data_IF_988996380122
#
_entry.id   IF_988996380122
#
_cell.length_a   1.000
_cell.length_b   1.000
_cell.length_c   1.000
_cell.angle_alpha   90.00
_cell.angle_beta   90.00
_cell.angle_gamma   90.00
#
_symmetry.space_group_name_H-M   'P 1'
#
loop_
_entity.id
_entity.type
_entity.pdbx_description
1 polymer ?
#
# COMPACT_ATOMS: atom_id res chain seq x y z
N UNK A 1 -16.57 11.22 9.02
CA UNK A 1 -15.46 11.47 8.85
C UNK A 1 -14.72 9.72 8.14
N UNK A 2 -14.23 9.73 7.30
CA UNK A 2 -13.46 8.24 6.78
C UNK A 2 -12.31 7.99 7.56
N UNK A 3 -12.18 6.91 8.04
CA UNK A 3 -11.07 6.24 8.87
C UNK A 3 -10.56 4.98 7.67
N UNK A 4 -9.12 5.54 8.46
CA UNK A 4 -7.70 4.81 7.79
C UNK A 4 -7.17 3.45 8.57
N UNK A 5 -6.49 2.61 8.07
CA UNK A 5 -5.92 1.02 8.82
C UNK A 5 -4.69 1.71 8.34
N UNK A 6 -3.84 1.31 9.24
CA UNK A 6 -2.05 1.54 8.89
C UNK A 6 -1.69 0.39 8.42
N UNK A 7 -0.38 0.52 7.45
CA UNK A 7 0.12 -0.61 6.38
C UNK A 7 1.03 -0.37 7.12
N UNK A 8 2.18 -1.72 7.18
CA UNK A 8 3.83 -1.51 7.14
C UNK A 8 4.32 -2.34 5.73
N UNK A 9 4.70 -1.32 5.26
CA UNK A 9 5.60 -1.94 3.98
C UNK A 9 7.30 -2.30 3.91
N UNK A 10 7.51 -3.22 4.04
CA UNK A 10 8.98 -3.85 3.72
C UNK A 10 9.56 -4.19 2.36
N UNK A 11 10.56 -3.49 1.66
CA UNK A 11 11.59 -3.70 0.88
C UNK A 11 12.79 -4.45 1.37
N UNK A 12 12.85 -5.54 0.25
CA UNK A 12 13.55 -6.75 0.99
C UNK A 12 14.36 -6.63 -0.42
N UNK A 13 15.83 -6.49 -0.54
CA UNK A 13 16.80 -7.11 -1.77
C UNK A 13 17.82 -8.37 -1.24
N UNK A 14 17.80 -9.10 -2.08
CA UNK A 14 18.55 -10.36 -2.42
C UNK A 14 19.07 -10.48 -3.28
N UNK A 15 20.61 -10.88 -3.00
CA UNK A 15 21.49 -11.21 -4.55
C UNK A 15 21.11 -12.71 -4.72
N UNK A 16 19.79 -12.97 -5.08
CA UNK A 16 19.05 -14.11 -5.52
C UNK A 16 18.92 -13.61 -6.67
N UNK A 17 18.32 -14.93 -7.78
CA UNK A 17 17.44 -14.74 -8.66
C UNK A 17 16.41 -15.77 -8.22
N UNK A 18 15.21 -15.08 -8.50
CA UNK A 18 14.24 -16.38 -8.22
C UNK A 18 13.92 -17.12 -9.24
N UNK A 19 13.24 -18.30 -9.28
CA UNK A 19 12.70 -19.03 -10.35
C UNK A 19 11.64 -18.89 -11.30
N UNK A 20 11.63 -18.97 -12.34
CA UNK A 20 11.09 -18.33 -13.08
C UNK A 20 9.31 -18.78 -12.73
N UNK A 21 8.45 -17.49 -12.95
CA UNK A 21 6.89 -17.90 -12.29
C UNK A 21 6.07 -17.07 -13.13
N UNK A 22 4.41 -17.86 -13.20
CA UNK A 22 3.89 -16.82 -14.24
C UNK A 22 3.05 -15.53 -13.11
N UNK A 23 3.60 -15.11 -12.04
CA UNK A 23 3.04 -14.31 -11.73
C UNK A 23 4.45 -13.12 -11.10
N UNK A 24 3.87 -11.76 -10.54
CA UNK A 24 4.86 -11.20 -10.17
C UNK A 24 4.08 -10.47 -8.18
N UNK A 25 3.66 -11.22 -8.27
CA UNK A 25 2.57 -10.56 -6.62
C UNK A 25 2.08 -12.32 -6.17
N UNK A 26 2.11 -12.01 -4.66
CA UNK A 26 1.18 -13.10 -4.06
C UNK A 26 0.64 -12.01 -2.84
N UNK A 27 -0.58 -13.21 -2.58
CA UNK A 27 -1.86 -12.72 -1.30
C UNK A 27 -1.87 -13.52 -0.56
N UNK A 28 -1.90 -13.43 0.98
CA UNK A 28 -2.15 -14.72 1.91
C UNK A 28 -3.47 -14.64 1.66
N UNK A 29 -3.85 -15.89 1.97
CA UNK A 29 -5.06 -16.62 2.33
C UNK A 29 -6.03 -16.14 3.45
N UNK A 30 -5.19 -16.27 4.43
CA UNK A 30 -5.67 -16.33 5.25
C UNK A 30 -4.91 -14.50 6.13
N UNK A 31 -6.02 -13.98 6.60
CA UNK A 31 -5.58 -12.77 6.61
C UNK A 31 -5.17 -12.63 8.15
N UNK A 32 -5.24 -13.32 8.78
CA UNK A 32 -4.27 -13.34 9.96
C UNK A 32 -2.67 -13.40 10.48
N UNK A 33 -2.28 -13.87 8.71
CA UNK A 33 -1.07 -13.70 8.63
C UNK A 33 -0.23 -11.75 9.28
N UNK A 34 1.27 -11.72 9.27
CA UNK A 34 1.87 -11.04 9.82
C UNK A 34 1.73 -10.21 8.24
N UNK A 35 2.44 -11.01 6.98
CA UNK A 35 2.59 -10.32 5.87
C UNK A 35 1.20 -10.64 4.88
N UNK A 36 0.51 -9.66 4.26
CA UNK A 36 -0.58 -10.44 3.57
C UNK A 36 -0.58 -10.08 2.09
N UNK A 37 0.47 -9.45 1.55
CA UNK A 37 0.57 -9.27 0.02
C UNK A 37 2.46 -9.30 -0.08
N UNK A 38 3.16 -9.55 -1.08
CA UNK A 38 4.20 -9.82 -1.49
C UNK A 38 4.14 -9.63 -3.04
N UNK A 39 4.85 -8.63 -3.60
CA UNK A 39 5.83 -8.20 -4.81
C UNK A 39 6.59 -8.62 -4.79
N UNK A 40 7.18 -8.99 -6.41
CA UNK A 40 8.41 -9.49 -6.99
C UNK A 40 8.56 -8.22 -7.88
N UNK A 41 9.70 -7.00 -7.33
CA UNK A 41 9.41 -5.84 -8.49
C UNK A 41 9.89 -5.89 -9.96
N UNK A 42 11.22 -6.86 -9.78
CA UNK A 42 11.94 -7.21 -11.22
C UNK A 42 11.10 -7.89 -12.05
N UNK A 43 10.20 -8.65 -11.67
CA UNK A 43 9.28 -9.20 -12.66
C UNK A 43 7.93 -8.04 -12.96
N UNK A 44 8.00 -7.11 -12.69
CA UNK A 44 6.67 -6.55 -13.04
C UNK A 44 7.11 -5.45 -14.12
N UNK A 45 8.57 -4.98 -14.02
CA UNK A 45 8.74 -4.63 -15.63
C UNK A 45 10.72 -4.32 -15.41
N UNK A 46 11.19 -4.36 -15.96
CA UNK A 46 12.98 -3.94 -15.97
C UNK A 46 13.37 -2.86 -15.53
N UNK A 47 14.72 -3.05 -14.85
CA UNK A 47 15.23 -2.14 -14.56
C UNK A 47 14.93 -2.12 -12.73
N UNK A 48 14.10 -2.45 -12.17
CA UNK A 48 13.52 -2.47 -11.09
C UNK A 48 14.40 -2.76 -9.99
N UNK A 49 15.78 -3.94 -10.52
CA UNK A 49 16.64 -4.47 -9.67
C UNK A 49 18.15 -4.27 -10.29
N UNK A 50 19.39 -4.52 -10.23
CA UNK A 50 20.33 -4.89 -10.95
C UNK A 50 20.23 -6.32 -11.05
N UNK A 51 20.83 -6.69 -12.17
CA UNK A 51 20.72 -7.98 -12.88
C UNK A 51 21.03 -9.16 -11.55
N UNK A 52 20.90 -9.98 -11.74
CA UNK A 52 21.34 -10.92 -10.16
C UNK A 52 20.69 -11.02 -9.22
N UNK A 53 20.16 -9.48 -8.93
CA UNK A 53 19.25 -9.45 -7.71
C UNK A 53 17.78 -9.62 -7.71
N UNK A 54 16.87 -9.84 -6.67
CA UNK A 54 15.42 -9.86 -6.42
C UNK A 54 15.06 -8.91 -5.60
N UNK A 55 14.59 -7.58 -5.76
CA UNK A 55 13.43 -7.18 -5.33
C UNK A 55 12.21 -7.37 -4.68
N UNK A 56 11.82 -7.41 -3.21
CA UNK A 56 10.70 -8.08 -2.85
C UNK A 56 10.29 -6.36 -2.02
N UNK A 57 8.81 -5.95 -2.28
CA UNK A 57 8.31 -5.14 -1.33
C UNK A 57 6.97 -5.99 -0.55
N UNK A 58 7.17 -6.63 0.35
CA UNK A 58 6.19 -7.27 1.76
C UNK A 58 5.38 -6.07 2.44
N UNK A 59 3.55 -6.05 2.69
CA UNK A 59 2.89 -5.70 2.85
C UNK A 59 2.27 -6.39 4.12
N UNK A 60 2.61 -5.70 5.51
CA UNK A 60 1.93 -6.47 6.42
C UNK A 60 0.66 -6.21 6.90
N UNK A 61 -0.62 -6.83 6.86
CA UNK A 61 -1.56 -6.88 7.84
C UNK A 61 -2.49 -5.56 8.44
N UNK A 62 -3.66 -5.06 8.31
CA UNK A 62 -3.75 -4.21 9.52
C UNK A 62 -4.14 -4.36 10.87
N UNK A 63 -4.27 -5.29 11.74
CA UNK A 63 -3.72 -6.01 12.68
C UNK A 63 -2.64 -6.21 13.29
N UNK A 64 -1.46 -6.80 12.44
CA UNK A 64 -0.06 -7.04 12.24
C UNK A 64 0.24 -4.67 12.39
N UNK A 65 0.18 -4.07 11.44
CA UNK A 65 0.46 -3.05 11.33
C UNK A 65 0.32 -1.96 12.94
N UNK A 66 -1.29 -2.46 13.28
CA UNK A 66 -1.52 -1.19 14.18
C UNK A 66 -0.89 -1.95 15.42
N UNK A 67 -0.52 -2.88 15.87
CA UNK A 67 0.31 -3.04 16.72
C UNK A 67 2.27 -3.16 16.86
N UNK A 68 2.28 -2.96 15.88
CA UNK A 68 3.95 -3.01 15.33
C UNK A 68 4.39 -1.56 15.06
N UNK A 69 3.60 -0.15 15.03
CA UNK A 69 3.89 0.79 14.45
C UNK A 69 5.32 1.32 14.96
N UNK A 70 5.10 1.10 16.41
CA UNK A 70 6.52 1.63 17.08
C UNK A 70 7.60 0.19 17.40
N UNK A 71 7.41 -0.84 16.61
CA UNK A 71 8.79 -1.92 16.69
C UNK A 71 10.03 -1.50 15.85
N UNK A 72 10.87 -1.70 16.22
CA UNK A 72 11.87 -1.11 15.67
C UNK A 72 12.14 -1.94 14.30
N UNK A 73 12.84 -1.41 13.06
CA UNK A 73 13.38 -1.59 11.77
C UNK A 73 13.89 -3.11 11.51
N UNK A 74 14.69 -3.34 12.35
CA UNK A 74 14.99 -4.38 12.05
C UNK A 74 14.45 -5.65 13.10
N UNK A 75 13.69 -5.48 13.91
CA UNK A 75 12.44 -6.76 14.17
C UNK A 75 11.51 -6.66 13.53
N UNK A 76 10.78 -5.89 12.68
CA UNK A 76 10.14 -5.83 11.41
C UNK A 76 10.72 -6.59 10.35
N UNK A 77 11.87 -6.35 10.11
CA UNK A 77 12.86 -6.71 9.19
C UNK A 77 12.91 -8.70 9.85
N UNK A 78 13.40 -9.18 10.16
CA UNK A 78 13.19 -10.36 10.67
C UNK A 78 12.41 -11.29 10.98
N UNK A 79 11.09 -10.31 10.79
CA UNK A 79 9.88 -11.05 11.22
C UNK A 79 9.33 -11.39 9.75
N UNK A 80 9.43 -10.27 9.00
CA UNK A 80 9.34 -10.86 7.16
C UNK A 80 9.53 -11.17 6.61
N UNK A 81 10.80 -11.04 7.01
CA UNK A 81 11.95 -11.96 5.91
C UNK A 81 12.09 -13.30 6.34
N UNK A 82 11.63 -13.87 7.47
CA UNK A 82 11.29 -15.09 7.67
C UNK A 82 10.11 -15.65 7.03
N UNK A 83 9.35 -14.98 6.91
CA UNK A 83 7.81 -14.74 6.27
C UNK A 83 7.77 -15.13 5.27
N UNK A 84 9.04 -14.54 4.43
CA UNK A 84 9.49 -14.33 2.55
C UNK A 84 10.03 -15.88 2.31
N UNK A 85 11.14 -16.08 3.39
CA UNK A 85 12.08 -17.04 2.72
C UNK A 85 10.74 -18.64 3.09
N UNK A 86 9.82 -18.38 3.78
CA UNK A 86 9.03 -19.50 4.06
C UNK A 86 8.05 -19.57 2.95
N UNK A 87 7.40 -18.30 2.47
CA UNK A 87 6.97 -18.21 1.48
C UNK A 87 7.48 -19.00 -0.28
N UNK A 88 8.59 -18.68 -0.36
CA UNK A 88 9.58 -19.17 -1.34
C UNK A 88 10.47 -20.39 -1.49
N UNK A 89 9.71 -20.91 -0.12
CA UNK A 89 10.50 -22.23 -0.14
C UNK A 89 12.38 -22.32 0.18
N UNK A 90 13.16 -21.18 1.08
CA UNK A 90 14.49 -20.98 1.03
C UNK A 90 15.07 -20.71 -0.34
N UNK A 91 14.43 -20.47 -0.85
CA UNK A 91 15.05 -19.78 -2.55
C UNK A 91 15.76 -18.43 -1.92
N UNK A 92 15.19 -18.01 -1.43
CA UNK A 92 15.61 -16.46 -0.59
C UNK A 92 16.29 -16.80 0.91
N UNK A 93 17.76 -16.39 1.12
CA UNK A 93 18.03 -16.45 2.42
C UNK A 93 17.85 -15.25 3.44
N UNK A 94 18.96 -14.34 3.52
CA UNK A 94 18.72 -13.19 4.00
C UNK A 94 18.83 -11.62 3.69
N UNK A 95 17.73 -10.81 3.34
CA UNK A 95 18.32 -9.77 2.74
C UNK A 95 19.38 -9.16 2.52
N UNK A 96 20.06 -8.59 1.99
CA UNK A 96 21.09 -7.94 1.67
C UNK A 96 20.92 -6.47 1.90
N UNK A 97 19.96 -5.65 1.52
CA UNK A 97 19.37 -4.51 1.62
C UNK A 97 17.91 -4.33 2.12
N UNK A 98 17.28 -3.97 3.45
CA UNK A 98 15.96 -3.63 3.65
C UNK A 98 15.61 -2.04 3.98
N UNK A 99 14.62 -1.94 3.48
CA UNK A 99 13.72 -0.64 3.78
C UNK A 99 12.58 -0.39 4.29
N UNK A 100 11.84 -0.17 5.60
CA UNK A 100 11.00 -0.08 6.23
C UNK A 100 9.89 1.15 5.62
N UNK A 101 8.58 1.45 5.74
CA UNK A 101 7.88 2.06 5.40
C UNK A 101 6.50 2.20 6.21
N UNK A 102 6.59 2.82 7.32
CA UNK A 102 4.96 2.88 7.95
C UNK A 102 3.94 4.03 7.40
N UNK A 103 2.84 3.58 6.96
CA UNK A 103 1.83 4.39 6.62
C UNK A 103 0.59 4.04 7.70
N UNK A 104 0.27 5.52 8.49
CA UNK A 104 -0.15 5.47 9.66
C UNK A 104 -1.55 5.00 8.51
N UNK A 105 -1.96 6.04 8.02
CA UNK A 105 -3.44 6.25 7.47
C UNK A 105 -3.00 5.38 5.73
N UNK A 106 -3.23 4.15 5.65
CA UNK A 106 -2.68 3.34 4.14
C UNK A 106 -4.02 3.58 3.17
N UNK A 107 -4.96 3.28 4.14
CA UNK A 107 -6.03 2.80 2.99
C UNK A 107 -7.68 2.68 4.38
N UNK A 108 -8.89 3.57 3.73
CA UNK A 108 -10.13 3.64 4.47
C UNK A 108 -10.53 2.48 4.67
N UNK A 109 -11.21 2.01 6.01
CA UNK A 109 -11.79 1.20 6.54
C UNK A 109 -13.40 1.74 6.12
N UNK A 110 -13.37 3.18 6.19
CA UNK A 110 -14.73 3.58 6.04
C UNK A 110 -14.50 4.97 5.49
N UNK A 111 -15.73 5.14 4.66
CA UNK A 111 -15.53 6.05 3.59
C UNK A 111 -16.74 7.26 4.25
N UNK A 112 -16.69 8.44 3.88
CA UNK A 112 -18.15 9.46 3.94
C UNK A 112 -17.87 9.66 1.79
N UNK A 113 -19.18 9.83 1.81
CA UNK A 113 -18.99 9.42 0.43
C UNK A 113 -19.12 11.37 -0.17
N UNK A 114 -18.49 11.10 -1.08
CA UNK A 114 -18.49 12.90 -1.57
C UNK A 114 -19.43 13.96 -1.44
N UNK A 115 -20.52 13.43 -1.51
CA UNK A 115 -21.81 14.26 -1.75
C UNK A 115 -21.98 14.80 -0.09
N UNK A 116 -21.92 13.48 0.82
CA UNK A 116 -22.12 13.93 1.73
C UNK A 116 -20.93 15.02 2.45
N UNK A 117 -19.73 14.70 2.13
CA UNK A 117 -18.26 15.73 2.63
C UNK A 117 -18.60 17.21 1.96
N UNK A 118 -19.08 17.01 0.78
CA UNK A 118 -19.34 18.08 -0.21
C UNK A 118 -20.73 19.25 -0.75
N UNK A 119 -21.76 19.20 0.66
CA UNK A 119 -22.76 19.82 1.11
C UNK A 119 -23.09 20.88 0.32
N UNK A 120 -24.36 21.77 -0.12
CA UNK A 120 -24.08 23.25 -0.60
C UNK A 120 -23.36 24.09 0.06
N UNK A 121 -23.17 25.22 -0.31
CA UNK A 121 -22.85 26.21 0.14
C UNK A 121 -21.63 26.28 1.15
N UNK A 122 -20.86 24.90 0.71
CA UNK A 122 -19.70 25.63 1.06
C UNK A 122 -18.35 25.56 0.20
N UNK A 123 -17.54 26.76 0.90
CA UNK A 123 -16.39 26.68 0.21
C UNK A 123 -15.21 25.93 -0.20
N UNK A 124 -15.27 25.19 0.51
CA UNK A 124 -14.17 23.88 0.82
C UNK A 124 -14.44 22.95 -0.05
N UNK A 125 -13.76 22.19 -0.71
CA UNK A 125 -14.07 20.49 -1.52
C UNK A 125 -13.18 19.82 -1.09
N UNK A 126 -14.10 18.57 -0.79
CA UNK A 126 -12.81 17.43 -0.01
C UNK A 126 -12.91 16.38 -1.17
N UNK A 127 -11.60 15.32 -1.99
CA UNK A 127 -11.50 15.22 -2.45
C UNK A 127 -10.86 13.84 -2.06
N UNK A 128 -10.61 12.52 -2.73
CA UNK A 128 -9.77 11.64 -2.40
C UNK A 128 -9.91 10.42 -2.37
N UNK A 129 -9.46 8.95 -1.86
CA UNK A 129 -9.96 8.23 -1.74
C UNK A 129 -11.04 7.17 -0.96
N UNK A 130 -10.77 7.97 0.62
CA UNK A 130 -12.10 8.50 1.49
C UNK A 130 -13.10 8.65 1.32
N UNK A 131 -13.29 9.25 0.25
CA UNK A 131 -14.39 10.05 -0.49
C UNK A 131 -15.11 8.93 -1.33
N UNK A 132 -14.82 7.55 -1.41
CA UNK A 132 -15.52 6.94 -2.05
C UNK A 132 -15.28 5.47 -2.06
N UNK A 133 -13.43 5.04 -2.49
CA UNK A 133 -13.14 3.74 -2.14
C UNK A 133 -11.75 3.66 -2.34
N UNK A 134 -10.94 2.98 -1.35
CA UNK A 134 -9.89 3.15 -0.62
C UNK A 134 -8.79 2.40 -1.84
N UNK A 135 -8.81 2.87 -3.24
CA UNK A 135 -7.83 2.57 -4.43
C UNK A 135 -7.37 4.14 -5.28
N UNK A 136 -6.53 3.89 -6.14
CA UNK A 136 -6.10 4.50 -6.89
C UNK A 136 -6.91 5.71 -7.72
N UNK A 137 -7.68 5.11 -8.42
CA UNK A 137 -8.67 5.26 -9.35
C UNK A 137 -9.48 6.24 -8.84
N UNK A 138 -10.28 5.38 -7.58
CA UNK A 138 -11.38 6.74 -6.85
C UNK A 138 -10.45 7.61 -6.33
N UNK A 139 -9.55 7.80 -5.99
CA UNK A 139 -8.72 9.31 -5.61
C UNK A 139 -9.06 9.95 -6.95
N UNK A 140 -8.11 9.49 -7.60
CA UNK A 140 -8.32 10.24 -9.23
C UNK A 140 -9.98 10.61 -9.65
N UNK A 141 -11.06 9.71 -9.25
CA UNK A 141 -12.27 10.32 -9.93
C UNK A 141 -12.76 11.16 -9.16
N UNK A 142 -12.48 10.89 -7.86
CA UNK A 142 -13.14 12.13 -6.88
C UNK A 142 -12.32 13.51 -6.74
N UNK A 143 -10.96 13.37 -7.31
CA UNK A 143 -10.25 14.51 -7.25
C UNK A 143 -11.13 15.36 -8.71
N UNK A 144 -11.21 14.94 -10.24
CA UNK A 144 -11.86 15.64 -10.91
C UNK A 144 -13.26 16.20 -10.89
N UNK A 145 -13.65 15.25 -9.99
CA UNK A 145 -15.33 15.27 -9.46
C UNK A 145 -15.25 16.96 -8.29
N UNK A 146 -14.61 17.26 -7.85
CA UNK A 146 -13.82 18.31 -7.01
C UNK A 146 -13.35 19.07 -8.05
N UNK A 147 -12.76 19.41 -9.21
CA UNK A 147 -12.45 20.20 -10.05
C UNK A 147 -13.92 21.09 -10.84
N UNK A 148 -14.53 20.18 -10.83
CA UNK A 148 -15.88 20.31 -11.80
C UNK A 148 -16.70 20.92 -10.65
N UNK A 149 -16.89 20.53 -9.59
CA UNK A 149 -17.75 21.49 -8.76
C UNK A 149 -17.11 22.99 -8.01
N UNK A 150 -16.01 22.66 -7.78
CA UNK A 150 -14.88 24.09 -7.67
C UNK A 150 -14.99 24.78 -8.95
N UNK A 151 -15.34 24.62 -10.40
CA UNK A 151 -15.16 25.99 -11.49
C UNK A 151 -16.87 25.91 -11.59
N UNK A 152 -17.99 25.26 -11.17
CA UNK A 152 -19.38 25.61 -10.86
C UNK A 152 -19.57 26.59 -9.84
N UNK A 153 -18.94 26.23 -8.38
CA UNK A 153 -19.24 26.89 -7.70
C UNK A 153 -18.89 28.21 -8.12
N UNK A 154 -17.33 28.67 -8.40
CA UNK A 154 -16.93 29.82 -8.61
C UNK A 154 -17.88 30.89 -9.37
N UNK A 155 -18.38 30.37 -10.92
CA UNK A 155 -19.05 30.60 -11.79
C UNK A 155 -21.01 30.89 -11.27
N UNK A 156 -21.14 29.88 -10.44
CA UNK A 156 -22.20 30.08 -9.99
C UNK A 156 -22.41 31.28 -8.71
N UNK A 157 -21.46 32.14 -8.25
CA UNK A 157 -21.21 32.92 -7.42
C UNK A 157 -20.69 34.74 -8.33
N UNK A 158 -20.60 34.38 -8.98
CA UNK A 158 -20.65 36.04 -10.03
C UNK A 158 -22.38 36.25 -10.94
#
# INVERSE_FOLDING_TARGET
GAAYRPCISIALAYRAVLKPRPYYALLAEDRMEPVLWVGIENLKCAGRAPDGWTLLVAQTGPSYSRSHMATADDALVRTVSRTVRRIFAGELDKPEWSHVVRWERSQPERVVLFDNANQQGGRLIVAGDGTLAGRAENAYETGLRAAHLAVERVRGTA
#
